data_IF_133747746829
#
_entry.id   IF_133747746829
#
_cell.length_a   1.000
_cell.length_b   1.000
_cell.length_c   1.000
_cell.angle_alpha   90.00
_cell.angle_beta   90.00
_cell.angle_gamma   90.00
#
_symmetry.space_group_name_H-M   'P 1'
#
loop_
_entity.id
_entity.type
_entity.pdbx_description
1 polymer ?
#
# COMPACT_ATOMS: atom_id res chain seq x y z
N UNK A 1 3.23 16.00 15.05
CA UNK A 1 4.65 16.00 13.98
C UNK A 1 3.35 15.01 13.44
N UNK A 2 3.26 14.53 12.08
CA UNK A 2 2.25 13.99 11.38
C UNK A 2 3.23 13.56 9.78
N UNK A 3 1.98 12.74 9.01
CA UNK A 3 1.97 12.70 7.56
C UNK A 3 1.58 13.69 7.00
N UNK A 4 2.87 14.26 5.49
CA UNK A 4 2.33 15.20 5.50
C UNK A 4 2.08 15.08 3.68
N UNK A 5 2.26 14.08 3.43
CA UNK A 5 1.82 13.45 1.66
C UNK A 5 1.24 12.01 1.92
N UNK A 6 0.58 11.77 0.84
CA UNK A 6 0.53 10.12 0.38
C UNK A 6 0.82 9.87 -1.27
N UNK A 7 1.09 8.94 -1.41
CA UNK A 7 0.99 8.62 -3.05
C UNK A 7 0.40 7.16 -3.66
N UNK A 8 -0.59 6.99 -4.28
CA UNK A 8 -1.09 5.73 -4.53
C UNK A 8 -0.76 5.25 -5.99
N UNK A 9 -0.69 4.63 -6.55
CA UNK A 9 -0.79 3.71 -7.62
C UNK A 9 -1.34 2.31 -7.58
N UNK A 10 -2.01 1.78 -8.87
CA UNK A 10 -2.81 0.81 -9.21
C UNK A 10 -1.97 -0.08 -9.60
N UNK A 11 -2.55 -1.91 -8.46
CA UNK A 11 -1.45 -3.07 -8.95
C UNK A 11 -1.83 -3.45 -9.95
N UNK A 12 -3.08 -2.90 -11.09
CA UNK A 12 -3.09 -3.44 -12.13
C UNK A 12 -2.32 -2.74 -13.28
N UNK A 13 -1.91 -1.78 -12.67
CA UNK A 13 -1.64 -0.34 -14.39
C UNK A 13 -0.09 -1.10 -14.95
N UNK A 14 -0.07 -0.91 -15.88
CA UNK A 14 0.99 -1.37 -17.08
C UNK A 14 2.09 -0.65 -16.15
N UNK A 15 3.55 -1.54 -16.36
CA UNK A 15 4.54 -1.46 -15.34
C UNK A 15 4.94 -0.33 -16.31
N UNK A 16 4.69 -0.03 -17.79
CA UNK A 16 5.03 0.92 -18.50
C UNK A 16 4.42 2.46 -18.29
N UNK A 17 2.96 2.32 -17.73
CA UNK A 17 2.62 3.61 -16.90
C UNK A 17 3.41 4.02 -15.60
N UNK A 18 3.57 5.31 -15.95
CA UNK A 18 4.31 6.26 -14.47
C UNK A 18 3.39 6.86 -13.93
N UNK A 19 1.55 7.14 -14.44
CA UNK A 19 0.80 7.66 -13.47
C UNK A 19 0.87 6.95 -12.15
N UNK A 20 0.31 7.77 -11.33
CA UNK A 20 0.53 8.02 -10.12
C UNK A 20 -0.59 9.07 -9.38
N UNK A 21 -1.18 8.54 -8.44
CA UNK A 21 -1.90 9.54 -7.48
C UNK A 21 -0.65 10.18 -5.98
N UNK A 22 -1.22 11.35 -6.18
CA UNK A 22 -0.82 12.12 -5.22
C UNK A 22 -1.32 12.91 -4.03
N UNK A 23 -0.79 13.74 -3.20
CA UNK A 23 -1.77 14.77 -1.98
C UNK A 23 -0.35 15.29 -1.54
N UNK A 24 -0.65 16.45 -1.30
CA UNK A 24 0.76 17.00 -0.64
C UNK A 24 -0.25 17.68 0.57
N UNK A 25 -1.16 17.18 1.86
CA UNK A 25 -1.60 17.83 2.88
C UNK A 25 -1.61 16.82 3.67
N UNK A 26 -1.52 16.83 5.14
CA UNK A 26 -1.84 16.40 6.04
C UNK A 26 -3.36 15.69 6.04
N UNK A 27 -3.41 15.01 6.34
CA UNK A 27 -5.05 14.20 6.16
C UNK A 27 -6.05 14.87 6.71
N UNK A 28 -7.17 15.15 6.52
CA UNK A 28 -8.35 16.17 7.26
C UNK A 28 -9.74 15.73 7.11
N UNK A 29 -9.55 13.87 6.67
CA UNK A 29 -10.88 13.12 6.19
C UNK A 29 -11.65 13.15 7.70
N UNK A 30 -11.37 13.75 9.00
CA UNK A 30 -11.83 13.44 10.31
C UNK A 30 -11.40 14.46 10.98
N UNK A 31 -10.51 15.20 10.23
CA UNK A 31 -9.44 16.45 11.27
C UNK A 31 -9.85 17.71 10.61
N UNK A 32 -9.71 18.66 10.98
CA UNK A 32 -9.49 19.92 10.32
C UNK A 32 -8.08 20.49 9.79
N UNK A 33 -8.38 20.87 8.37
CA UNK A 33 -7.39 21.32 7.86
C UNK A 33 -5.89 21.77 8.48
N UNK A 34 -4.67 21.33 7.72
CA UNK A 34 -3.78 22.04 8.85
C UNK A 34 -3.26 23.85 8.65
N UNK A 35 -3.03 24.41 9.55
CA UNK A 35 -2.75 25.56 8.99
C UNK A 35 -1.57 25.78 9.92
N UNK A 36 -0.82 26.93 9.46
CA UNK A 36 0.30 27.08 9.93
C UNK A 36 0.35 28.52 11.25
N UNK A 37 -0.67 29.16 10.86
CA UNK A 37 -0.98 30.56 12.27
C UNK A 37 -1.94 29.56 13.68
N UNK A 38 -2.32 28.48 12.89
CA UNK A 38 -3.01 28.12 14.28
C UNK A 38 -1.95 26.97 15.27
N UNK A 39 -1.02 27.00 14.72
CA UNK A 39 0.13 26.39 15.21
C UNK A 39 0.38 26.76 16.52
N UNK A 40 0.99 26.73 17.77
CA UNK A 40 1.48 26.86 18.94
C UNK A 40 3.03 27.61 18.48
N UNK A 41 3.05 28.49 18.26
CA UNK A 41 4.98 29.48 17.60
C UNK A 41 5.59 29.20 18.93
N UNK A 42 5.63 28.20 19.99
CA UNK A 42 6.71 28.39 21.09
C UNK A 42 7.45 26.86 20.87
N UNK A 43 6.70 25.96 19.80
CA UNK A 43 7.15 24.65 19.61
C UNK A 43 8.53 25.27 18.40
N UNK A 44 9.43 25.10 18.30
CA UNK A 44 10.90 25.49 17.14
C UNK A 44 10.33 24.52 15.69
N UNK A 45 10.55 25.28 14.92
CA UNK A 45 9.87 24.50 13.73
C UNK A 45 8.50 24.62 13.33
N UNK A 46 7.58 24.94 14.50
CA UNK A 46 5.89 25.43 14.26
C UNK A 46 5.53 27.05 13.81
N UNK A 47 6.69 27.76 13.75
CA UNK A 47 6.22 29.62 13.58
C UNK A 47 5.93 29.22 12.06
N UNK A 48 4.90 29.82 11.68
CA UNK A 48 4.39 30.60 10.05
C UNK A 48 5.48 31.09 9.49
N UNK A 49 6.41 31.92 10.13
CA UNK A 49 7.22 32.78 9.80
C UNK A 49 8.45 31.68 9.21
N UNK A 50 8.95 30.80 9.54
CA UNK A 50 9.62 29.91 9.56
C UNK A 50 9.70 28.88 7.92
N UNK A 51 8.06 28.82 7.23
CA UNK A 51 7.73 28.21 6.16
C UNK A 51 7.32 28.96 5.34
N UNK A 52 8.59 30.35 4.35
CA UNK A 52 8.25 30.82 3.82
C UNK A 52 7.76 30.35 2.02
N UNK A 53 6.67 30.56 1.45
CA UNK A 53 6.76 30.09 0.62
C UNK A 53 5.74 28.70 0.31
N UNK A 54 5.18 28.80 1.65
CA UNK A 54 4.02 27.62 1.60
C UNK A 54 2.98 27.84 1.70
N UNK A 55 1.97 27.06 1.41
CA UNK A 55 0.46 28.01 2.12
C UNK A 55 0.47 27.68 3.33
N UNK A 56 -0.70 28.99 4.06
CA UNK A 56 -0.97 28.92 4.92
C UNK A 56 -1.51 27.61 5.42
N UNK A 57 -2.92 27.23 4.82
CA UNK A 57 -3.77 26.31 5.13
C UNK A 57 -2.98 25.15 3.79
N UNK A 58 -3.52 23.61 4.52
CA UNK A 58 -3.30 23.02 3.63
C UNK A 58 -4.27 22.24 3.61
N UNK A 59 -5.28 22.17 2.58
CA UNK A 59 -6.28 21.69 2.31
C UNK A 59 -6.38 20.94 0.58
N UNK A 60 -5.32 20.28 0.08
CA UNK A 60 -5.15 19.84 -1.23
C UNK A 60 -5.75 18.43 -1.25
N UNK A 61 -6.68 18.35 -2.96
CA UNK A 61 -6.90 17.33 -3.04
C UNK A 61 -6.06 16.24 -4.05
N UNK A 62 -6.47 15.35 -3.58
CA UNK A 62 -5.79 14.06 -4.84
C UNK A 62 -5.64 14.70 -6.22
N UNK A 63 -4.57 14.54 -6.93
CA UNK A 63 -4.34 15.15 -7.80
C UNK A 63 -3.49 13.74 -8.55
N UNK A 64 -3.51 13.42 -10.03
CA UNK A 64 -3.10 12.43 -11.04
C UNK A 64 -1.61 13.06 -11.39
N UNK A 65 -0.63 12.25 -11.19
CA UNK A 65 0.77 12.86 -12.22
C UNK A 65 1.33 11.72 -13.07
N UNK A 66 1.91 12.11 -14.13
CA UNK A 66 2.51 13.40 -14.64
C UNK A 66 1.15 14.22 -14.71
N UNK A 67 0.66 15.47 -14.43
CA UNK A 67 0.37 16.44 -14.91
C UNK A 67 0.60 17.29 -16.14
N UNK A 68 -0.19 17.66 -17.06
CA UNK A 68 0.11 18.90 -18.08
C UNK A 68 -0.13 20.47 -17.31
N UNK A 69 0.93 20.97 -17.43
CA UNK A 69 0.77 22.29 -16.96
C UNK A 69 -0.66 22.96 -18.05
N UNK A 70 -1.52 23.55 -17.40
CA UNK A 70 -2.89 24.01 -17.92
C UNK A 70 -3.90 22.72 -17.65
N UNK A 71 -4.23 21.66 -17.25
CA UNK A 71 -4.76 21.02 -16.73
C UNK A 71 -5.43 21.80 -15.67
N UNK A 72 -6.86 21.86 -15.95
CA UNK A 72 -7.40 22.41 -14.61
C UNK A 72 -7.59 21.22 -13.37
N UNK A 73 -7.05 21.68 -12.27
CA UNK A 73 -7.48 20.81 -10.77
C UNK A 73 -8.71 20.18 -11.22
N UNK A 74 -8.28 18.67 -11.64
CA UNK A 74 -9.71 17.76 -11.57
C UNK A 74 -11.26 19.02 -10.87
N UNK A 75 -11.77 18.51 -10.97
CA UNK A 75 -13.06 19.33 -10.52
C UNK A 75 -13.67 17.92 -9.00
N UNK A 76 -12.64 17.75 -8.58
CA UNK A 76 -11.99 16.05 -7.51
C UNK A 76 -12.39 16.01 -6.28
N UNK A 77 -13.46 16.31 -5.83
CA UNK A 77 -13.89 16.05 -4.21
C UNK A 77 -14.28 14.63 -3.71
N UNK A 78 -13.79 13.89 -5.11
CA UNK A 78 -14.03 12.30 -4.73
C UNK A 78 -12.39 12.26 -4.93
N UNK A 79 -11.62 12.30 -3.13
CA UNK A 79 -10.68 10.62 -3.81
C UNK A 79 -11.73 9.29 -4.37
N UNK A 80 -10.97 9.76 -5.38
CA UNK A 80 -11.49 8.29 -6.09
C UNK A 80 -11.70 7.12 -5.35
N UNK A 81 -13.08 6.53 -6.09
CA UNK A 81 -13.19 4.94 -5.13
C UNK A 81 -12.31 4.23 -5.29
N UNK A 82 -11.31 4.61 -6.56
CA UNK A 82 -9.51 3.76 -6.94
C UNK A 82 -9.03 4.04 -5.59
N UNK A 83 -8.39 5.13 -5.11
CA UNK A 83 -7.59 5.05 -3.84
C UNK A 83 -8.10 4.17 -2.69
N UNK A 84 -9.72 3.95 -2.26
CA UNK A 84 -9.88 3.31 -1.57
C UNK A 84 -10.12 2.15 -2.23
N UNK A 85 -10.33 1.67 -2.89
CA UNK A 85 -9.95 0.08 -3.62
C UNK A 85 -9.02 -0.27 -3.65
N UNK A 86 -7.64 0.16 -3.46
CA UNK A 86 -6.09 -0.43 -3.40
C UNK A 86 -5.85 -0.78 -2.43
N UNK A 87 -6.77 -0.34 -0.96
CA UNK A 87 -6.14 -0.77 0.36
C UNK A 87 -7.45 -1.82 0.43
N UNK A 88 -8.47 -2.56 -0.51
CA UNK A 88 -9.37 -3.28 0.20
C UNK A 88 -8.98 -4.57 -1.22
N UNK A 89 -8.32 -4.59 -1.50
CA UNK A 89 -7.55 -5.13 -2.68
C UNK A 89 -6.85 -6.51 -2.17
N UNK A 90 -5.69 -6.58 -0.89
CA UNK A 90 -5.25 -7.35 0.05
C UNK A 90 -6.62 -8.30 0.64
N UNK A 91 -7.51 -8.51 -0.31
CA UNK A 91 -7.67 -10.10 0.09
C UNK A 91 -6.91 -11.07 0.06
N UNK A 92 -6.41 -11.45 0.96
CA UNK A 92 -5.81 -12.69 0.94
C UNK A 92 -5.99 -14.38 1.12
N UNK A 93 -7.22 -14.56 0.53
CA UNK A 93 -7.69 -15.84 0.32
C UNK A 93 -6.81 -16.77 -0.56
N UNK A 94 -6.18 -16.29 -1.23
CA UNK A 94 -5.11 -16.75 -2.45
C UNK A 94 -4.00 -17.45 -1.80
N UNK A 95 -3.16 -16.63 -1.09
CA UNK A 95 -1.96 -16.83 -0.34
C UNK A 95 -1.80 -18.10 1.01
N UNK A 96 -3.39 -17.86 1.43
CA UNK A 96 -3.50 -18.42 2.49
C UNK A 96 -3.94 -19.75 2.14
N UNK A 97 -4.70 -20.28 0.87
CA UNK A 97 -4.92 -21.43 0.88
C UNK A 97 -3.97 -22.14 -0.07
N UNK A 98 -2.91 -21.66 -0.91
CA UNK A 98 -1.66 -21.90 -1.17
C UNK A 98 -0.64 -22.51 -0.33
N UNK A 99 -0.72 -21.81 1.44
CA UNK A 99 -0.01 -22.30 2.29
C UNK A 99 -0.66 -23.70 2.92
N UNK A 100 -1.88 -23.84 3.04
CA UNK A 100 -2.59 -25.04 3.80
C UNK A 100 -2.73 -26.20 2.20
N UNK A 101 -2.47 -26.14 1.74
CA UNK A 101 -2.12 -26.99 0.52
C UNK A 101 -0.44 -27.36 0.45
N UNK A 102 0.15 -26.92 0.55
CA UNK A 102 1.62 -26.81 0.83
C UNK A 102 1.95 -27.92 2.13
N UNK A 103 1.37 -27.39 3.33
CA UNK A 103 0.90 -27.89 4.98
C UNK A 103 0.44 -29.24 4.46
N UNK A 104 -0.41 -29.69 3.89
CA UNK A 104 -1.04 -30.88 4.02
C UNK A 104 -0.96 -32.04 2.98
N UNK A 105 0.08 -31.60 1.85
CA UNK A 105 0.44 -32.46 0.85
C UNK A 105 2.06 -32.85 1.74
N UNK A 106 2.58 -32.03 2.31
CA UNK A 106 4.04 -32.90 2.08
C UNK A 106 4.23 -33.61 3.51
N UNK A 107 3.64 -34.16 4.36
CA UNK A 107 3.56 -35.12 5.41
C UNK A 107 3.02 -36.07 4.54
N UNK A 108 2.25 -36.81 3.73
CA UNK A 108 1.69 -38.00 2.93
C UNK A 108 2.88 -38.21 1.91
N UNK A 109 3.39 -36.93 1.27
CA UNK A 109 4.66 -37.52 0.22
C UNK A 109 6.29 -38.21 1.38
N UNK A 110 6.06 -37.44 2.45
CA UNK A 110 7.30 -38.23 3.39
C UNK A 110 7.07 -39.62 3.84
N UNK A 111 5.60 -39.91 3.57
CA UNK A 111 5.47 -41.26 4.45
C UNK A 111 4.81 -42.20 2.87
N UNK A 112 5.30 -41.58 2.07
CA UNK A 112 4.84 -42.27 0.34
C UNK A 112 6.46 -42.79 0.64
N UNK A 113 7.58 -41.83 0.53
CA UNK A 113 8.98 -42.17 0.06
C UNK A 113 9.51 -42.94 1.27
N UNK A 114 9.24 -43.33 2.39
CA UNK A 114 9.74 -44.31 3.81
C UNK A 114 9.10 -45.93 3.37
N UNK A 115 7.71 -45.90 2.98
CA UNK A 115 7.52 -47.14 2.94
C UNK A 115 7.94 -47.70 1.26
N UNK A 116 8.48 -46.83 0.13
CA UNK A 116 9.10 -47.29 -0.86
C UNK A 116 10.45 -47.73 -0.37
N UNK A 117 11.20 -46.91 0.49
CA UNK A 117 12.67 -47.01 1.27
C UNK A 117 12.70 -48.65 1.87
N UNK A 118 11.71 -49.01 2.86
CA UNK A 118 11.88 -50.48 3.48
C UNK A 118 11.50 -51.31 2.28
N UNK A 119 10.57 -51.02 1.11
CA UNK A 119 10.21 -52.56 0.73
C UNK A 119 11.79 -52.68 -0.43
N UNK A 120 12.40 -51.85 -0.63
CA UNK A 120 13.33 -52.10 -1.70
C UNK A 120 14.33 -52.95 -0.16
N UNK A 121 14.52 -52.17 0.52
CA UNK A 121 15.89 -52.82 1.69
C UNK A 121 14.88 -54.14 1.91
N UNK A 122 13.70 -55.00 2.16
CA UNK A 122 13.33 -55.96 2.20
C UNK A 122 13.90 -56.98 1.23
N UNK A 123 13.40 -56.52 -0.05
CA UNK A 123 14.06 -57.24 -1.14
C UNK A 123 15.53 -57.66 -1.93
N UNK A 124 16.44 -56.61 -0.75
CA UNK A 124 18.04 -56.69 -0.85
C UNK A 124 18.64 -57.75 0.12
N UNK A 125 17.80 -57.80 1.52
CA UNK A 125 17.76 -59.26 2.17
C UNK A 125 17.77 -59.81 1.78
N UNK A 126 16.57 -60.29 0.81
CA UNK A 126 16.10 -62.14 0.78
C UNK A 126 16.67 -62.45 -0.58
N UNK A 127 18.01 -61.92 -1.28
CA UNK A 127 18.42 -62.42 -2.43
C UNK A 127 19.85 -63.05 -1.55
#
# INVERSE_FOLDING_TARGET
>A
FGGIDAKAKGAADHFADLSFYAVSSPTYDRERPFSWHDQDDRVDGCRASQHRGHPDTFNFSWYRLPSSVGASPADGGGAPAAAASLSGRWRAPAMASALLVICAVAPGLAAAWSRLASLRAFRAAGA
#
